data_IF_081842648998
#
_entry.id   IF_081842648998
#
_cell.length_a   1.000
_cell.length_b   1.000
_cell.length_c   1.000
_cell.angle_alpha   90.00
_cell.angle_beta   90.00
_cell.angle_gamma   90.00
#
_symmetry.space_group_name_H-M   'P 1'
#
loop_
_entity.id
_entity.type
_entity.pdbx_description
1 polymer ?
#
# COMPACT_ATOMS: atom_id res chain seq x y z
N UNK A 1 6.49 6.63 -3.10
CA UNK A 1 7.00 4.88 -2.87
C UNK A 1 6.07 4.22 -4.11
N UNK A 2 6.90 3.00 -4.46
CA UNK A 2 5.98 2.15 -5.41
C UNK A 2 6.08 1.05 -4.67
N UNK A 3 5.06 0.68 -3.99
CA UNK A 3 4.32 -1.05 -3.36
C UNK A 3 4.06 -2.04 -4.76
N UNK A 4 4.60 -2.49 -4.48
CA UNK A 4 3.93 -4.55 -5.02
C UNK A 4 3.24 -4.92 -4.17
N UNK A 5 2.19 -5.16 -4.44
CA UNK A 5 1.43 -6.17 -3.56
C UNK A 5 1.07 -7.35 -4.48
N UNK A 6 1.78 -8.69 -4.29
CA UNK A 6 2.05 -10.20 -4.96
C UNK A 6 0.81 -10.50 -4.60
N UNK A 7 -0.35 -10.35 -3.29
CA UNK A 7 -1.49 -10.98 -3.05
C UNK A 7 -0.84 -12.67 -2.33
N UNK A 8 -2.02 -13.65 -2.96
CA UNK A 8 -2.00 -14.75 -2.88
C UNK A 8 -1.40 -15.44 -4.00
N UNK A 9 0.10 -15.07 -4.73
CA UNK A 9 0.57 -14.90 -5.95
C UNK A 9 2.10 -15.67 -5.69
N UNK A 10 2.71 -16.49 -7.21
CA UNK A 10 4.07 -16.81 -7.03
C UNK A 10 3.96 -18.35 -5.79
N UNK A 11 5.47 -18.86 -6.30
CA UNK A 11 6.07 -20.42 -5.22
C UNK A 11 7.84 -19.53 -4.94
N UNK A 12 8.67 -20.86 -4.51
CA UNK A 12 9.82 -20.40 -4.38
C UNK A 12 10.78 -19.60 -5.46
N UNK A 13 10.47 -20.40 -6.57
CA UNK A 13 11.25 -20.21 -7.68
C UNK A 13 10.90 -18.99 -8.54
N UNK A 14 9.46 -19.11 -8.58
CA UNK A 14 8.93 -17.85 -9.63
C UNK A 14 9.47 -16.19 -8.88
N UNK A 15 9.34 -16.29 -7.45
CA UNK A 15 9.40 -15.02 -6.79
C UNK A 15 11.32 -14.75 -6.65
N UNK A 16 11.51 -15.49 -6.26
CA UNK A 16 13.67 -15.60 -6.60
C UNK A 16 13.61 -15.45 -8.13
N UNK A 17 13.19 -15.89 -9.04
CA UNK A 17 13.49 -14.94 -10.63
C UNK A 17 13.05 -13.56 -10.66
N UNK A 18 11.54 -13.61 -10.12
CA UNK A 18 11.52 -11.99 -10.34
C UNK A 18 12.07 -11.15 -9.39
N UNK A 19 12.64 -11.52 -8.36
CA UNK A 19 13.43 -10.32 -7.44
C UNK A 19 15.13 -10.19 -8.46
N UNK A 20 15.54 -11.40 -8.58
CA UNK A 20 16.66 -11.46 -9.15
C UNK A 20 16.50 -10.36 -10.65
N UNK A 21 15.42 -10.53 -11.55
CA UNK A 21 15.48 -9.73 -12.36
C UNK A 21 15.01 -8.27 -12.36
N UNK A 22 14.40 -8.03 -10.89
CA UNK A 22 14.37 -6.20 -10.20
C UNK A 22 15.64 -5.57 -10.31
N UNK A 23 16.67 -6.51 -9.72
CA UNK A 23 17.54 -6.14 -9.17
C UNK A 23 18.98 -5.68 -10.31
N UNK A 24 18.59 -7.00 -11.89
CA UNK A 24 19.31 -6.61 -13.01
C UNK A 24 18.38 -5.58 -13.92
N UNK A 25 17.45 -5.14 -13.83
CA UNK A 25 16.62 -4.19 -14.09
C UNK A 25 16.83 -2.81 -13.42
N UNK A 26 17.39 -2.69 -12.74
CA UNK A 26 17.59 -1.22 -11.70
C UNK A 26 18.95 -1.22 -11.13
N UNK A 27 19.89 -1.65 -11.75
CA UNK A 27 21.17 -1.71 -11.06
C UNK A 27 21.82 -0.59 -11.30
N UNK A 28 21.61 0.11 -12.65
CA UNK A 28 22.51 1.55 -13.01
C UNK A 28 21.45 2.71 -12.22
N UNK A 29 20.26 2.54 -11.38
CA UNK A 29 19.31 3.27 -11.16
C UNK A 29 19.29 3.65 -9.50
N UNK A 30 19.30 2.44 -8.58
CA UNK A 30 19.35 2.54 -7.46
C UNK A 30 17.71 2.15 -7.21
N UNK A 31 17.57 1.06 -6.02
CA UNK A 31 16.20 0.97 -5.78
C UNK A 31 15.99 1.62 -4.66
N UNK A 32 15.23 3.21 -4.72
CA UNK A 32 14.84 3.70 -3.77
C UNK A 32 13.21 3.80 -3.71
N UNK A 33 12.62 4.34 -2.37
CA UNK A 33 11.22 4.32 -2.64
C UNK A 33 10.27 3.15 -2.91
N UNK A 34 10.97 1.81 -3.29
CA UNK A 34 9.90 0.27 -3.49
C UNK A 34 9.77 -0.06 -2.05
N UNK A 35 8.54 -0.98 -2.27
CA UNK A 35 8.09 -1.86 -1.45
C UNK A 35 7.48 -3.11 -1.83
N UNK A 36 8.06 -4.28 -1.28
CA UNK A 36 7.16 -5.83 -1.68
C UNK A 36 6.57 -6.01 -0.63
N UNK A 37 5.20 -6.63 -0.63
CA UNK A 37 4.55 -7.10 0.14
C UNK A 37 4.12 -8.50 -0.92
N UNK A 38 5.29 -9.67 -0.26
CA UNK A 38 5.11 -10.87 -1.12
C UNK A 38 4.30 -11.22 0.30
N UNK A 39 4.11 -12.89 -0.54
CA UNK A 39 3.08 -13.66 0.98
C UNK A 39 3.84 -13.91 1.69
N UNK A 40 3.39 -14.19 3.39
CA UNK A 40 3.99 -14.32 4.36
C UNK A 40 4.90 -15.61 4.43
N UNK A 41 4.60 -17.13 3.34
CA UNK A 41 5.57 -18.06 3.14
C UNK A 41 7.03 -17.64 2.45
N UNK A 42 6.61 -16.23 1.57
CA UNK A 42 7.64 -16.02 0.67
C UNK A 42 8.65 -15.18 1.60
N UNK A 43 8.21 -14.01 2.74
CA UNK A 43 8.69 -12.67 2.81
C UNK A 43 10.15 -13.15 3.17
N UNK A 44 10.74 -13.78 3.82
CA UNK A 44 12.13 -14.67 4.57
C UNK A 44 12.95 -14.76 3.24
N UNK A 45 12.45 -15.74 2.52
CA UNK A 45 13.24 -15.49 1.09
C UNK A 45 13.12 -14.27 0.17
N UNK A 46 12.29 -13.41 -0.05
CA UNK A 46 12.29 -11.76 -0.62
C UNK A 46 13.19 -11.29 0.20
N UNK A 47 12.85 -10.95 1.24
CA UNK A 47 13.95 -10.10 2.21
C UNK A 47 15.46 -10.35 1.94
N UNK A 48 15.80 -11.88 2.19
CA UNK A 48 17.20 -12.33 2.14
C UNK A 48 17.99 -11.81 0.70
N UNK A 49 16.75 -12.04 -0.55
CA UNK A 49 17.49 -11.50 -1.68
C UNK A 49 18.02 -9.90 -2.22
N UNK A 50 17.03 -9.20 -1.34
CA UNK A 50 16.82 -8.12 -1.24
C UNK A 50 17.80 -7.35 0.07
N UNK A 51 18.78 -8.39 0.67
CA UNK A 51 19.26 -7.80 1.69
C UNK A 51 20.68 -6.79 1.88
N UNK A 52 21.28 -6.54 0.59
CA UNK A 52 22.11 -5.10 0.38
C UNK A 52 21.03 -4.16 -0.76
N UNK A 53 19.90 -4.16 -0.67
CA UNK A 53 19.85 -3.12 -1.57
C UNK A 53 18.56 -2.66 -0.62
N UNK A 54 18.38 -1.20 -1.10
CA UNK A 54 17.52 -0.08 -0.33
C UNK A 54 15.98 -0.61 -0.90
N UNK A 55 15.34 -1.78 -0.18
CA UNK A 55 14.11 -2.33 -0.95
C UNK A 55 13.60 -2.88 0.96
N UNK A 56 12.20 -2.06 0.66
CA UNK A 56 11.50 -2.49 2.15
C UNK A 56 10.68 -3.48 1.53
N UNK A 57 10.58 -4.60 3.08
CA UNK A 57 9.38 -5.58 2.43
C UNK A 57 8.99 -5.61 3.70
N UNK A 58 7.33 -5.67 3.46
CA UNK A 58 6.09 -5.45 4.11
C UNK A 58 5.48 -6.56 4.12
N UNK A 59 4.38 -6.85 5.18
CA UNK A 59 3.21 -7.91 4.95
C UNK A 59 2.18 -7.65 4.61
N UNK A 60 1.35 -8.01 3.91
CA UNK A 60 -0.11 -8.03 3.22
C UNK A 60 -1.16 -7.77 4.56
N UNK A 61 -0.82 -7.93 5.67
CA UNK A 61 -1.77 -8.36 6.55
C UNK A 61 -1.21 -8.46 7.81
N UNK A 62 -1.52 -8.28 9.26
CA UNK A 62 -1.60 -8.74 10.57
C UNK A 62 -2.39 -8.66 11.29
N UNK A 63 -2.88 -9.70 12.13
CA UNK A 63 -3.97 -9.56 13.11
C UNK A 63 -3.67 -8.48 14.40
N UNK A 64 -4.85 -8.41 15.22
CA UNK A 64 -5.27 -7.38 16.24
C UNK A 64 -4.09 -8.00 17.63
N UNK A 65 -3.66 -9.22 17.56
CA UNK A 65 -2.79 -10.10 19.16
C UNK A 65 -2.44 -10.73 18.38
N UNK A 66 -1.74 -11.39 19.11
CA UNK A 66 -0.86 -13.01 19.42
C UNK A 66 -1.70 -13.83 20.61
N UNK A 67 -1.24 -15.36 20.40
CA UNK A 67 -1.90 -16.23 21.51
C UNK A 67 -2.59 -17.11 20.80
N UNK A 68 -4.03 -17.83 21.35
CA UNK A 68 -5.28 -18.62 20.93
C UNK A 68 -5.68 -18.06 18.87
N UNK A 69 -4.50 -17.73 18.46
CA UNK A 69 -5.46 -17.53 17.15
C UNK A 69 -4.39 -17.95 15.70
N UNK A 70 -4.63 -19.15 15.58
CA UNK A 70 -4.80 -20.47 14.99
C UNK A 70 -4.30 -19.98 13.42
N UNK A 71 -3.39 -19.89 12.96
CA UNK A 71 -3.14 -19.60 11.37
C UNK A 71 -2.73 -17.41 11.20
N UNK A 72 -2.98 -16.89 12.51
CA UNK A 72 -2.81 -15.34 12.49
C UNK A 72 -1.00 -15.07 12.80
N UNK A 73 -0.66 -14.18 11.42
CA UNK A 73 0.33 -13.52 11.73
C UNK A 73 0.54 -12.07 12.95
N UNK A 74 0.85 -12.36 14.52
CA UNK A 74 0.95 -11.32 15.47
C UNK A 74 1.50 -10.33 14.71
N UNK A 75 1.28 -8.89 15.51
CA UNK A 75 1.99 -7.66 15.04
C UNK A 75 3.45 -7.84 15.84
N UNK A 76 3.76 -8.65 17.11
CA UNK A 76 4.83 -9.34 17.17
C UNK A 76 6.10 -9.87 16.65
N UNK A 77 5.24 -11.15 15.99
CA UNK A 77 6.16 -11.87 15.22
C UNK A 77 6.42 -10.61 13.91
N UNK A 78 5.02 -9.83 13.16
CA UNK A 78 5.98 -9.11 11.74
C UNK A 78 7.09 -8.18 12.42
N UNK A 79 6.73 -7.82 13.96
CA UNK A 79 8.25 -7.00 14.20
C UNK A 79 9.51 -7.54 14.49
N UNK A 80 9.51 -8.95 14.90
CA UNK A 80 10.74 -9.87 15.04
C UNK A 80 11.32 -10.57 14.06
N UNK A 81 10.40 -10.56 12.78
CA UNK A 81 10.77 -10.80 11.47
C UNK A 81 11.46 -9.33 10.94
N UNK A 82 11.29 -8.20 11.42
CA UNK A 82 12.11 -6.99 10.81
C UNK A 82 10.87 -6.78 9.68
N UNK A 83 9.91 -6.63 9.83
CA UNK A 83 8.86 -6.02 8.76
C UNK A 83 8.55 -4.82 8.65
N UNK A 84 9.29 -4.04 7.57
CA UNK A 84 9.39 -2.56 7.20
C UNK A 84 7.95 -1.89 6.97
N UNK A 85 6.81 -2.89 6.50
CA UNK A 85 5.24 -1.79 6.34
C UNK A 85 4.60 -3.12 6.58
N UNK A 86 2.93 -2.71 6.42
CA UNK A 86 2.40 -3.75 6.84
C UNK A 86 1.33 -3.11 6.20
N UNK A 87 0.26 -3.70 5.60
CA UNK A 87 -0.92 -3.20 4.44
C UNK A 87 -2.20 -3.75 5.58
N UNK A 88 -2.73 -2.81 6.06
CA UNK A 88 -4.07 -3.09 6.83
C UNK A 88 -5.95 -2.67 6.16
N UNK A 89 -6.78 -3.04 5.88
CA UNK A 89 -7.96 -2.81 5.67
C UNK A 89 -7.98 -2.78 3.88
N UNK A 90 -6.98 -3.50 2.97
CA UNK A 90 -7.52 -3.33 1.92
C UNK A 90 -8.46 -3.73 1.21
N UNK A 91 -9.20 -3.71 0.64
CA UNK A 91 -11.09 -3.94 -0.31
C UNK A 91 -10.83 -5.25 -0.16
N UNK A 92 -10.31 -6.54 -0.60
CA UNK A 92 -9.97 -7.69 -0.44
C UNK A 92 -10.73 -8.57 0.82
N UNK A 93 -10.04 -7.35 1.79
CA UNK A 93 -9.63 -8.53 3.03
C UNK A 93 -11.43 -7.94 3.57
N UNK A 94 -11.70 -6.32 3.47
CA UNK A 94 -12.84 -6.29 3.75
C UNK A 94 -14.17 -6.82 3.26
N UNK A 95 -13.96 -7.40 1.91
CA UNK A 95 -15.07 -8.05 1.08
C UNK A 95 -15.10 -9.56 1.33
N UNK A 96 -13.97 -10.27 1.67
CA UNK A 96 -13.70 -11.44 1.54
C UNK A 96 -13.33 -11.79 2.63
N UNK A 97 -13.11 -11.32 3.64
CA UNK A 97 -12.64 -11.77 5.05
C UNK A 97 -13.61 -10.90 6.14
N UNK A 98 -14.54 -10.07 6.12
CA UNK A 98 -15.54 -8.97 6.50
C UNK A 98 -14.51 -8.23 8.20
N UNK A 99 -13.35 -7.76 7.31
CA UNK A 99 -12.83 -6.82 8.50
C UNK A 99 -13.34 -5.36 8.42
N UNK A 100 -13.80 -4.84 9.29
CA UNK A 100 -14.79 -3.92 9.48
C UNK A 100 -13.69 -2.65 9.90
N UNK A 101 -14.37 -1.13 10.27
CA UNK A 101 -13.04 -0.47 10.27
C UNK A 101 -12.61 -0.44 12.01
N UNK A 102 -13.91 -1.06 12.72
CA UNK A 102 -13.08 -1.70 14.14
C UNK A 102 -11.97 -2.37 14.51
N UNK A 103 -12.30 -3.71 13.86
CA UNK A 103 -10.72 -4.47 13.02
C UNK A 103 -9.81 -3.78 12.73
N UNK A 104 -9.73 -3.01 11.98
CA UNK A 104 -8.54 -2.06 10.81
C UNK A 104 -8.42 -1.41 11.89
N UNK A 105 -9.02 -0.45 12.64
CA UNK A 105 -8.64 0.18 13.66
C UNK A 105 -7.54 -0.58 15.09
N UNK A 106 -7.87 -1.16 15.32
CA UNK A 106 -7.47 -2.07 16.30
C UNK A 106 -5.86 -2.17 15.76
N UNK A 107 -5.62 -2.77 14.53
CA UNK A 107 -4.35 -3.48 13.59
C UNK A 107 -3.69 -2.04 13.48
N UNK A 108 -4.02 -0.56 13.08
CA UNK A 108 -3.73 0.72 13.15
C UNK A 108 -2.48 0.94 14.65
N UNK A 109 -3.65 0.47 15.52
CA UNK A 109 -3.03 0.93 16.81
C UNK A 109 -2.19 0.31 17.25
N UNK A 110 -2.03 -1.26 17.06
CA UNK A 110 -0.72 -2.26 17.13
C UNK A 110 0.68 -1.87 16.28
N UNK A 111 0.37 -1.36 14.54
CA UNK A 111 1.59 -0.59 14.26
C UNK A 111 1.59 0.57 14.76
N UNK A 112 1.05 1.32 14.78
CA UNK A 112 1.35 2.80 15.38
C UNK A 112 2.10 3.02 16.20
N UNK A 113 2.17 1.53 17.51
CA UNK A 113 3.21 1.43 18.34
C UNK A 113 4.67 0.88 18.46
N UNK A 114 4.88 0.23 16.86
CA UNK A 114 5.72 -0.20 16.53
C UNK A 114 6.63 0.53 15.60
N UNK A 115 7.96 0.18 15.02
CA UNK A 115 8.54 0.65 13.89
C UNK A 115 8.03 0.34 12.69
N UNK A 116 6.77 -0.88 12.12
CA UNK A 116 6.35 -1.03 11.22
C UNK A 116 5.65 0.01 10.42
N UNK A 117 5.49 0.55 9.47
CA UNK A 117 4.58 1.42 8.53
C UNK A 117 3.44 1.09 8.51
N UNK A 118 2.26 1.55 9.15
CA UNK A 118 1.00 1.57 8.57
C UNK A 118 0.58 1.99 7.52
N UNK A 119 0.18 1.01 6.52
CA UNK A 119 -0.32 1.58 4.97
C UNK A 119 -1.70 1.00 5.15
N UNK A 120 -2.76 2.32 5.66
CA UNK A 120 -4.05 2.04 5.69
C UNK A 120 -4.78 2.07 4.20
N UNK A 121 -5.28 0.83 3.33
CA UNK A 121 -5.96 0.76 2.60
C UNK A 121 -7.31 1.43 2.34
N UNK A 122 -8.04 2.14 2.27
CA UNK A 122 -9.43 3.24 1.87
C UNK A 122 -9.81 2.66 0.19
N UNK A 123 -11.30 3.23 0.25
CA UNK A 123 -11.99 3.63 -0.93
C UNK A 123 -13.38 3.06 -1.24
N UNK A 124 -14.00 3.67 -2.05
CA UNK A 124 -15.48 3.49 -1.73
C UNK A 124 -15.58 2.39 -3.05
N UNK A 125 -17.36 1.96 -2.92
CA UNK A 125 -17.55 1.13 -3.55
C UNK A 125 -17.81 2.01 -5.19
N UNK A 126 -18.29 0.94 -6.26
CA UNK A 126 -19.02 1.58 -7.28
C UNK A 126 -20.56 2.52 -7.01
N UNK A 127 -21.49 1.89 -6.73
CA UNK A 127 -22.66 2.26 -5.90
C UNK A 127 -22.17 3.80 -5.26
N UNK A 128 -21.66 3.49 -4.41
CA UNK A 128 -21.08 5.11 -3.94
C UNK A 128 -20.19 6.22 -4.52
N UNK A 129 -19.67 5.46 -5.53
CA UNK A 129 -19.08 6.69 -6.33
C UNK A 129 -19.99 7.10 -7.58
N UNK A 130 -20.82 6.27 -7.90
CA UNK A 130 -22.14 7.01 -8.31
C UNK A 130 -22.91 7.09 -7.57
N UNK A 131 -23.19 7.81 -6.49
CA UNK A 131 -24.15 8.30 -5.90
C UNK A 131 -23.07 9.72 -5.11
N UNK A 132 -22.14 10.33 -5.90
CA UNK A 132 -21.27 10.91 -5.03
C UNK A 132 -20.95 11.07 -3.76
N UNK A 133 -20.71 9.98 -2.91
CA UNK A 133 -20.45 9.62 -1.89
C UNK A 133 -18.70 9.29 -1.15
N UNK A 134 -17.62 9.69 -2.42
CA UNK A 134 -16.48 9.23 -2.09
C UNK A 134 -16.11 9.89 -0.93
N UNK A 135 -15.94 10.99 -1.13
CA UNK A 135 -15.48 11.69 -0.26
C UNK A 135 -16.02 11.29 1.32
N UNK A 136 -17.51 11.30 1.51
CA UNK A 136 -17.68 10.55 2.78
C UNK A 136 -17.31 9.63 3.20
N UNK A 137 -17.60 8.77 2.28
CA UNK A 137 -16.59 7.06 2.75
C UNK A 137 -15.42 6.91 3.27
N UNK A 138 -14.55 8.30 2.03
CA UNK A 138 -13.34 7.95 2.62
C UNK A 138 -12.95 8.72 4.13
N UNK A 139 -13.62 9.81 4.47
CA UNK A 139 -13.68 10.72 5.72
C UNK A 139 -14.03 9.52 6.55
N UNK A 140 -15.54 8.98 6.53
CA UNK A 140 -15.88 8.15 7.33
C UNK A 140 -14.48 6.84 7.60
N UNK A 141 -13.99 5.69 6.74
CA UNK A 141 -12.65 4.82 6.69
C UNK A 141 -11.81 5.62 7.49
N UNK A 142 -11.60 7.04 7.75
CA UNK A 142 -10.10 7.63 8.31
C UNK A 142 -10.37 7.93 9.68
N UNK A 143 -11.25 8.72 9.88
CA UNK A 143 -11.93 8.75 11.40
C UNK A 143 -12.19 7.48 11.80
N UNK A 144 -12.85 6.45 11.97
CA UNK A 144 -13.16 5.48 12.25
C UNK A 144 -11.57 4.08 12.68
N UNK A 145 -10.74 4.23 11.51
CA UNK A 145 -9.32 3.28 11.49
C UNK A 145 -8.61 3.88 11.93
N UNK A 146 -8.40 5.21 12.02
CA UNK A 146 -7.73 6.34 12.75
C UNK A 146 -8.18 7.03 14.37
N UNK A 147 -8.51 6.11 15.06
CA UNK A 147 -8.76 6.48 15.77
C UNK A 147 -7.54 6.84 17.34
N UNK A 148 -7.77 7.91 17.71
CA UNK A 148 -6.95 8.31 18.94
C UNK A 148 -5.43 9.15 18.36
N UNK A 149 -4.91 9.44 19.18
CA UNK A 149 -3.97 10.20 18.31
C UNK A 149 -3.12 9.79 17.06
N UNK A 150 -3.16 10.13 16.39
CA UNK A 150 -2.55 9.88 14.52
C UNK A 150 -0.97 10.14 15.17
N UNK A 151 -0.12 9.26 16.12
CA UNK A 151 1.10 9.32 16.40
C UNK A 151 2.43 8.77 15.59
N UNK A 152 1.70 8.14 14.46
CA UNK A 152 3.11 7.51 13.34
C UNK A 152 2.87 8.44 12.37
N UNK A 153 4.33 9.32 12.26
CA UNK A 153 4.75 10.11 11.47
C UNK A 153 5.08 9.32 10.17
N UNK A 154 5.28 7.75 10.45
CA UNK A 154 5.15 7.33 8.93
C UNK A 154 3.68 6.26 8.45
N UNK A 155 2.44 6.37 8.67
CA UNK A 155 0.91 6.49 7.68
C UNK A 155 1.36 6.88 6.65
N UNK A 156 0.90 5.11 5.79
CA UNK A 156 0.71 6.00 4.98
C UNK A 156 -0.48 5.61 4.85
N UNK A 157 -1.22 6.55 3.50
CA UNK A 157 -2.68 6.07 3.18
C UNK A 157 -2.60 5.59 1.39
N UNK A 158 -3.42 4.15 1.12
CA UNK A 158 -3.62 3.54 0.24
C UNK A 158 -4.69 3.82 -0.37
N UNK A 159 -5.22 4.54 -1.08
CA UNK A 159 -6.57 5.14 -2.05
C UNK A 159 -6.71 4.02 -2.98
N UNK A 160 -7.88 3.17 -3.14
CA UNK A 160 -7.99 2.25 -3.88
C UNK A 160 -9.62 2.27 -4.19
N UNK A 161 -9.81 2.75 -5.22
CA UNK A 161 -11.25 3.10 -6.17
C UNK A 161 -11.76 1.79 -6.14
N UNK A 162 -12.60 0.71 -5.73
CA UNK A 162 -13.05 -0.17 -5.68
C UNK A 162 -13.16 -0.96 -6.98
N UNK A 163 -14.32 -0.03 -7.71
CA UNK A 163 -14.75 -0.18 -8.91
C UNK A 163 -13.62 -0.08 -10.00
N UNK A 164 -12.04 0.77 -9.86
CA UNK A 164 -11.35 0.67 -10.95
C UNK A 164 -9.90 -0.56 -10.66
N UNK A 165 -10.25 -1.65 -9.09
CA UNK A 165 -9.09 -2.29 -9.05
C UNK A 165 -9.11 -3.95 -10.49
N UNK A 166 -8.62 -3.69 -10.85
CA UNK A 166 -8.73 -4.95 -11.81
C UNK A 166 -9.63 -4.99 -12.93
N UNK A 167 -10.50 -3.68 -13.07
CA UNK A 167 -11.54 -3.86 -14.03
C UNK A 167 -10.85 -3.32 -15.58
N UNK A 168 -9.73 -2.70 -15.33
CA UNK A 168 -9.42 -1.82 -16.66
C UNK A 168 -9.84 -0.68 -16.51
N UNK A 169 -10.91 -0.12 -15.86
CA UNK A 169 -11.33 1.42 -16.09
C UNK A 169 -10.67 1.93 -14.79
N UNK A 170 -9.92 3.35 -15.56
CA UNK A 170 -9.33 4.28 -14.65
C UNK A 170 -9.78 5.29 -14.62
N UNK A 171 -9.85 5.68 -13.27
CA UNK A 171 -9.87 7.58 -13.00
C UNK A 171 -9.25 8.09 -13.65
N UNK A 172 -9.54 9.76 -14.13
CA UNK A 172 -8.40 10.50 -14.56
C UNK A 172 -7.77 10.80 -13.59
N UNK A 173 -6.45 11.08 -13.99
CA UNK A 173 -5.57 11.31 -12.58
C UNK A 173 -6.02 12.89 -12.31
N UNK A 174 -6.19 13.25 -12.65
CA UNK A 174 -6.35 14.62 -11.59
C UNK A 174 -7.72 14.95 -11.29
N UNK A 175 -8.87 14.15 -11.62
CA UNK A 175 -9.91 13.49 -9.70
C UNK A 175 -9.43 12.57 -9.10
N UNK A 176 -8.18 11.74 -9.28
CA UNK A 176 -7.32 10.79 -8.11
C UNK A 176 -6.36 12.27 -7.83
N UNK A 177 -6.36 13.18 -8.09
CA UNK A 177 -5.14 14.01 -7.77
C UNK A 177 -6.28 14.96 -6.59
N UNK A 178 -7.29 15.44 -6.75
CA UNK A 178 -7.92 15.96 -5.93
C UNK A 178 -8.64 15.18 -4.70
N UNK A 179 -9.01 14.00 -5.00
CA UNK A 179 -9.22 12.68 -4.17
C UNK A 179 -7.98 12.37 -2.79
N UNK A 180 -6.67 12.48 -3.47
CA UNK A 180 -5.25 12.72 -2.80
C UNK A 180 -5.57 13.90 -1.62
N UNK A 181 -5.44 14.62 -2.37
CA UNK A 181 -5.52 16.34 -1.52
C UNK A 181 -6.69 16.40 -0.45
N UNK A 182 -8.28 15.78 -0.77
CA UNK A 182 -8.81 15.64 0.32
C UNK A 182 -8.29 14.67 1.35
N UNK A 183 -7.75 13.25 0.93
CA UNK A 183 -7.70 12.21 2.04
C UNK A 183 -6.24 12.52 2.86
N UNK A 184 -5.38 13.92 2.04
CA UNK A 184 -4.32 14.68 2.64
C UNK A 184 -5.03 15.65 4.20
N UNK A 185 -5.51 16.31 3.56
CA UNK A 185 -6.32 17.44 4.53
C UNK A 185 -7.31 16.75 5.92
N UNK A 186 -7.98 16.17 5.61
CA UNK A 186 -8.65 14.71 6.35
C UNK A 186 -7.92 14.07 7.27
N UNK A 187 -6.60 13.49 7.04
CA UNK A 187 -5.84 13.40 7.90
C UNK A 187 -4.96 14.26 8.86
N UNK A 188 -4.75 15.49 8.04
CA UNK A 188 -4.26 16.77 8.59
C UNK A 188 -4.67 17.30 9.53
N UNK A 189 -6.03 17.67 9.47
CA UNK A 189 -6.90 17.93 10.75
C UNK A 189 -7.37 17.00 11.73
N UNK A 190 -7.59 15.74 11.56
CA UNK A 190 -7.60 14.31 12.64
C UNK A 190 -6.23 14.42 13.41
N UNK A 191 -5.27 14.65 12.90
CA UNK A 191 -3.68 14.80 13.77
C UNK A 191 -3.38 15.72 14.64
N UNK A 192 -2.91 15.31 15.65
CA UNK A 192 -2.48 16.70 16.59
C UNK A 192 -1.43 17.13 16.04
N UNK A 193 -0.46 16.63 15.49
CA UNK A 193 0.97 16.92 14.95
C UNK A 193 0.81 17.78 13.76
N UNK A 194 -0.38 18.19 12.83
CA UNK A 194 -0.67 18.25 11.96
C UNK A 194 0.07 17.16 10.60
N UNK A 195 0.15 15.99 10.65
CA UNK A 195 0.45 15.35 9.89
C UNK A 195 0.12 14.74 8.23
N UNK A 196 0.45 15.58 7.45
CA UNK A 196 -0.04 14.83 6.15
C UNK A 196 0.69 13.57 5.40
N UNK A 197 -0.09 13.02 5.32
CA UNK A 197 0.55 11.73 5.21
C UNK A 197 0.56 11.84 3.63
N UNK A 198 1.59 10.54 3.27
CA UNK A 198 1.67 9.90 2.05
C UNK A 198 0.57 9.43 1.25
N UNK A 199 0.37 9.60 0.03
CA UNK A 199 -1.04 8.95 -0.07
C UNK A 199 -0.69 8.43 -1.75
N UNK A 200 -0.98 7.14 -1.83
CA UNK A 200 -0.55 6.07 -2.93
C UNK A 200 -1.94 5.62 -3.82
N UNK A 201 -1.90 5.58 -5.34
CA UNK A 201 -2.89 5.39 -5.91
C UNK A 201 -2.74 3.88 -5.59
N UNK A 202 -4.55 2.85 -5.58
CA UNK A 202 -4.06 1.44 -5.55
C UNK A 202 -4.88 1.05 -6.61
N UNK A 203 -5.50 1.95 -7.32
CA UNK A 203 -5.97 1.11 -8.84
C UNK A 203 -5.06 0.92 -9.93
N UNK A 204 -5.98 0.11 -10.79
CA UNK A 204 -5.13 0.03 -11.66
C UNK A 204 -4.04 1.62 -12.90
N UNK A 205 -2.81 0.50 -12.10
CA UNK A 205 -1.47 1.11 -12.60
C UNK A 205 -1.02 0.33 -14.28
N UNK A 206 -0.36 1.15 -14.92
CA UNK A 206 0.60 0.84 -15.72
C UNK A 206 1.45 1.30 -16.66
N UNK A 207 2.08 0.81 -17.14
CA UNK A 207 3.65 1.74 -17.85
C UNK A 207 2.82 2.46 -19.02
N UNK A 208 1.44 2.23 -19.49
CA UNK A 208 1.08 3.51 -20.72
C UNK A 208 0.11 4.41 -19.67
N UNK A 209 -0.14 4.37 -18.24
CA UNK A 209 -0.94 5.14 -17.56
C UNK A 209 -0.19 5.89 -16.70
N UNK A 210 1.04 5.09 -16.17
CA UNK A 210 1.69 5.95 -15.13
C UNK A 210 2.39 6.98 -14.57
N UNK A 211 2.76 7.65 -15.49
CA UNK A 211 3.05 8.94 -15.98
C UNK A 211 2.27 10.18 -15.66
N UNK A 212 0.75 9.38 -16.30
CA UNK A 212 0.01 10.68 -16.28
C UNK A 212 -0.85 10.91 -14.80
N UNK A 213 -0.45 9.65 -13.74
CA UNK A 213 -0.59 9.89 -12.60
C UNK A 213 0.69 10.31 -11.86
N UNK A 214 1.69 9.92 -11.77
CA UNK A 214 3.19 10.44 -11.34
C UNK A 214 3.53 11.92 -11.34
N UNK A 215 2.95 13.14 -12.77
CA UNK A 215 2.85 14.03 -12.93
C UNK A 215 2.36 14.63 -11.66
N UNK A 216 0.88 14.12 -11.46
CA UNK A 216 -0.05 14.87 -10.63
C UNK A 216 1.04 14.94 -8.78
N UNK A 217 0.29 16.51 -8.37
CA UNK A 217 1.16 16.74 -7.41
C UNK A 217 0.86 16.07 -5.95
N UNK A 218 -0.50 15.44 -5.57
CA UNK A 218 -0.61 15.13 -4.60
C UNK A 218 -1.04 13.52 -4.65
N UNK A 219 -0.36 13.08 -6.06
CA UNK A 219 -0.44 11.51 -5.64
C UNK A 219 1.21 11.09 -5.48
N UNK A 220 1.71 10.71 -4.55
CA UNK A 220 2.83 10.32 -4.12
C UNK A 220 2.96 8.65 -4.39
N UNK A 221 2.87 8.13 -4.80
CA UNK A 221 3.05 6.84 -5.69
C UNK A 221 2.01 5.83 -5.58
N UNK A 222 2.21 4.89 -6.19
CA UNK A 222 0.83 3.53 -6.13
C UNK A 222 1.33 2.60 -4.93
N UNK A 223 0.28 1.70 -5.03
CA UNK A 223 0.06 0.20 -4.41
C UNK A 223 -0.15 -0.63 -5.65
N UNK A 224 0.60 -1.46 -6.24
CA UNK A 224 0.65 -2.27 -7.41
C UNK A 224 0.21 -3.53 -7.47
N UNK A 225 -0.67 -4.22 -7.51
CA UNK A 225 -1.04 -5.37 -7.80
C UNK A 225 -0.99 -5.96 -9.07
N UNK A 226 -2.00 -6.59 -9.90
CA UNK A 226 -1.60 -7.48 -11.02
C UNK A 226 -0.38 -7.28 -11.66
N UNK A 227 0.02 -6.06 -12.23
CA UNK A 227 0.98 -5.18 -12.78
C UNK A 227 2.28 -5.75 -11.99
N UNK A 228 1.92 -5.71 -10.90
CA UNK A 228 3.29 -6.00 -9.86
C UNK A 228 3.66 -7.80 -10.01
N UNK A 229 3.37 -8.05 -10.74
CA UNK A 229 3.82 -9.52 -10.52
C UNK A 229 4.35 -10.01 -11.55
N UNK A 230 4.80 -8.96 -12.96
CA UNK A 230 5.74 -9.27 -13.84
C UNK A 230 6.68 -7.97 -13.51
N UNK A 231 8.35 -8.82 -13.42
CA UNK A 231 9.21 -7.82 -12.81
C UNK A 231 9.61 -6.54 -13.78
N UNK A 232 9.35 -6.91 -15.41
CA UNK A 232 9.88 -5.48 -16.50
C UNK A 232 8.31 -4.52 -16.15
N UNK A 233 7.37 -5.54 -16.33
CA UNK A 233 6.29 -4.05 -16.29
C UNK A 233 6.73 -3.39 -14.47
N UNK A 234 6.70 -4.31 -13.64
CA UNK A 234 6.96 -3.23 -12.09
C UNK A 234 8.42 -2.30 -12.31
N UNK A 235 9.44 -2.45 -13.33
CA UNK A 235 10.41 -2.10 -12.92
C UNK A 235 9.97 -0.70 -13.94
N UNK A 236 9.13 -1.07 -15.41
CA UNK A 236 9.40 0.25 -16.03
C UNK A 236 8.30 1.50 -15.35
N UNK A 237 7.09 1.13 -14.36
CA UNK A 237 6.21 1.99 -13.07
C UNK A 237 6.78 2.13 -12.45
N UNK A 238 7.85 1.63 -11.68
CA UNK A 238 9.34 2.59 -11.03
C UNK A 238 10.13 3.66 -12.05
N UNK A 239 10.61 3.29 -12.63
CA UNK A 239 11.28 4.03 -13.29
C UNK A 239 10.43 5.40 -14.10
N UNK A 240 9.14 5.35 -14.11
CA UNK A 240 8.37 6.67 -14.78
C UNK A 240 8.22 7.45 -13.21
N UNK A 241 7.66 6.79 -12.11
CA UNK A 241 7.86 6.89 -10.77
C UNK A 241 9.09 7.79 -10.48
N UNK A 242 10.70 7.44 -11.09
CA UNK A 242 11.63 8.42 -10.33
C UNK A 242 11.97 9.53 -11.37
N UNK A 243 11.22 9.38 -12.54
CA UNK A 243 11.32 10.26 -13.50
C UNK A 243 10.82 11.91 -12.82
N UNK A 244 9.34 11.41 -12.34
CA UNK A 244 8.91 12.39 -11.74
C UNK A 244 8.94 12.70 -10.27
N UNK A 245 9.41 12.23 -9.61
CA UNK A 245 9.18 12.30 -8.08
C UNK A 245 10.75 12.16 -7.37
N UNK A 246 11.43 11.62 -7.78
CA UNK A 246 12.85 11.73 -7.52
C UNK A 246 13.99 12.80 -8.20
N UNK A 247 13.41 13.85 -7.99
CA UNK A 247 14.22 14.99 -8.36
C UNK A 247 14.91 15.48 -7.45
#
# INVERSE_FOLDING_TARGET
MIIANWKANGDIESNKAWCNKLIVRMSDRGLKSIGIAPSYLHFNQTKNVFKNHDIEIGFQDIDIEGGARTGSISPSMAADSNCSFCLIGHSERREIFNEDNNIISKKYQMLAKSHIKPILCIGESFEEFQAGKTEQKLQTQIQECIQGSISSENLIIAYEPIWAIGSGNTPKPKDVNSIHEFIKDVVQSASENNLRPQVLYGGSVNKSNAADFFVEKNIDGALVGGASLDADIFSDIIEIYSRHKEK
#
